data_IF_925168501011
#
_entry.id   IF_925168501011
#
_cell.length_a   1.000
_cell.length_b   1.000
_cell.length_c   1.000
_cell.angle_alpha   90.00
_cell.angle_beta   90.00
_cell.angle_gamma   90.00
#
_symmetry.space_group_name_H-M   'P 1'
#
loop_
_entity.id
_entity.type
_entity.pdbx_description
1 polymer ?
#
# COMPACT_ATOMS: atom_id res chain seq x y z
N UNK A 1 -0.87 -15.92 9.25
CA UNK A 1 0.73 -15.40 9.10
C UNK A 1 0.58 -14.49 10.62
N UNK A 2 1.27 -14.92 11.47
CA UNK A 2 1.73 -13.55 12.67
C UNK A 2 2.66 -12.49 11.70
N UNK A 3 1.95 -11.59 12.08
CA UNK A 3 2.08 -9.85 11.16
C UNK A 3 3.40 -9.54 11.79
N UNK A 4 4.06 -10.40 13.02
CA UNK A 4 5.17 -9.79 13.56
C UNK A 4 6.68 -10.32 13.13
N UNK A 5 6.73 -11.62 11.92
CA UNK A 5 7.30 -12.19 11.31
C UNK A 5 7.60 -11.18 9.81
N UNK A 6 7.28 -9.98 9.44
CA UNK A 6 7.55 -9.79 8.04
C UNK A 6 9.10 -9.42 8.30
N UNK A 7 9.78 -9.84 7.47
CA UNK A 7 11.11 -9.07 7.52
C UNK A 7 11.28 -8.00 6.92
N UNK A 8 12.21 -6.82 7.97
CA UNK A 8 12.27 -5.98 7.66
C UNK A 8 12.54 -5.15 5.94
N UNK A 9 13.61 -5.60 5.12
CA UNK A 9 13.58 -5.51 4.09
C UNK A 9 11.94 -5.26 3.27
N UNK A 10 11.24 -5.75 3.57
CA UNK A 10 9.46 -6.40 2.77
C UNK A 10 8.91 -5.02 3.28
N UNK A 11 9.00 -4.57 4.58
CA UNK A 11 8.39 -3.44 5.25
C UNK A 11 8.25 -2.57 4.22
N UNK A 12 8.86 -2.08 3.81
CA UNK A 12 8.97 -0.80 2.71
C UNK A 12 8.63 -1.09 1.61
N UNK A 13 7.42 -0.55 1.00
CA UNK A 13 7.13 -0.82 0.08
C UNK A 13 7.05 0.67 -1.40
N UNK A 14 8.50 -0.02 -2.08
CA UNK A 14 8.62 1.71 -2.83
C UNK A 14 7.66 1.64 -4.01
N UNK A 15 7.08 2.91 -4.55
CA UNK A 15 6.40 3.54 -5.31
C UNK A 15 7.44 3.60 -7.00
N UNK A 16 7.08 2.78 -7.53
CA UNK A 16 7.91 2.70 -8.80
C UNK A 16 6.57 3.78 -9.42
N UNK A 17 6.61 4.85 -9.14
CA UNK A 17 6.01 6.25 -10.04
C UNK A 17 6.85 6.87 -10.98
N UNK A 18 7.15 6.17 -12.08
CA UNK A 18 7.98 6.46 -13.01
C UNK A 18 7.41 6.44 -15.03
N UNK A 19 7.99 6.80 -15.76
CA UNK A 19 7.53 6.60 -17.06
C UNK A 19 7.91 5.29 -17.78
N UNK A 20 8.77 5.22 -17.62
CA UNK A 20 9.34 3.69 -18.53
C UNK A 20 9.79 2.55 -17.73
N UNK A 21 9.64 1.42 -18.67
CA UNK A 21 10.35 -0.13 -18.31
C UNK A 21 12.18 0.37 -17.87
N UNK A 22 12.41 1.28 -18.31
CA UNK A 22 13.80 1.15 -18.27
C UNK A 22 14.27 2.22 -16.95
N UNK A 23 13.45 3.07 -16.89
CA UNK A 23 13.53 3.98 -15.67
C UNK A 23 13.36 3.24 -14.36
N UNK A 24 12.15 2.24 -14.17
CA UNK A 24 12.06 1.39 -13.21
C UNK A 24 12.77 0.05 -13.08
N UNK A 25 13.65 -0.50 -14.41
CA UNK A 25 15.12 -1.55 -13.92
C UNK A 25 16.18 -0.61 -13.35
N UNK A 26 16.53 0.93 -13.38
CA UNK A 26 17.44 1.31 -13.00
C UNK A 26 16.71 1.49 -11.15
N UNK A 27 15.70 1.70 -10.83
CA UNK A 27 15.48 1.60 -9.54
C UNK A 27 15.17 0.72 -8.96
N UNK A 28 14.97 -0.77 -9.70
CA UNK A 28 14.92 -1.93 -9.01
C UNK A 28 16.06 -2.13 -8.93
N UNK A 29 17.11 -2.09 -9.88
CA UNK A 29 18.74 -2.52 -9.80
C UNK A 29 19.15 -1.68 -8.66
N UNK A 30 18.72 -0.32 -7.88
CA UNK A 30 19.55 0.72 -7.42
C UNK A 30 19.24 0.40 -5.90
N UNK A 31 17.53 -0.38 -5.85
CA UNK A 31 17.08 -0.65 -4.60
C UNK A 31 16.72 -1.93 -3.61
N UNK A 32 17.46 -2.70 -4.54
CA UNK A 32 17.32 -3.90 -4.45
C UNK A 32 17.76 -5.19 -3.66
N UNK A 33 19.19 -4.76 -3.31
CA UNK A 33 19.86 -4.84 -1.67
C UNK A 33 19.56 -4.30 -0.57
N UNK A 34 18.46 -3.10 -0.16
CA UNK A 34 17.69 -2.68 0.88
C UNK A 34 16.36 -3.32 0.92
N UNK A 35 15.50 -2.84 -0.45
CA UNK A 35 14.07 -3.46 -0.05
C UNK A 35 13.76 -4.75 -1.21
N UNK A 36 12.81 -5.13 -0.73
CA UNK A 36 11.92 -6.39 -1.66
C UNK A 36 10.80 -6.40 -2.50
N UNK A 37 10.43 -4.91 -1.80
CA UNK A 37 8.86 -4.80 -2.34
C UNK A 37 8.83 -3.57 -2.87
N UNK A 38 8.15 -3.56 -4.56
CA UNK A 38 7.84 -2.59 -5.01
C UNK A 38 6.57 -2.40 -5.74
N UNK A 39 6.22 -1.38 -5.80
CA UNK A 39 4.64 -0.79 -6.34
C UNK A 39 4.46 -0.33 -7.56
N UNK A 40 4.26 -1.18 -8.04
CA UNK A 40 3.65 -0.62 -9.73
C UNK A 40 2.02 -0.12 -9.67
N UNK A 41 2.27 1.11 -9.98
CA UNK A 41 0.55 2.38 -9.87
C UNK A 41 0.19 2.36 -11.44
N UNK A 42 -0.65 3.24 -11.54
CA UNK A 42 -1.79 3.10 -13.08
C UNK A 42 -0.64 3.89 -13.75
N UNK A 43 0.47 4.85 -13.56
CA UNK A 43 1.18 5.41 -14.00
C UNK A 43 1.84 4.04 -15.20
N UNK A 44 2.64 3.64 -14.43
CA UNK A 44 3.70 2.66 -14.88
C UNK A 44 3.35 1.27 -15.53
N UNK A 45 2.33 1.08 -14.73
CA UNK A 45 1.43 -0.06 -15.34
C UNK A 45 1.29 0.43 -17.24
N UNK A 46 0.53 1.73 -17.14
CA UNK A 46 -0.21 1.63 -18.53
C UNK A 46 0.88 2.22 -19.39
N UNK A 47 2.54 2.43 -18.71
CA UNK A 47 3.48 2.41 -19.72
C UNK A 47 4.10 1.37 -20.08
N UNK A 48 3.82 0.16 -18.63
CA UNK A 48 5.17 -0.93 -19.32
C UNK A 48 4.50 -2.35 -18.91
N UNK A 49 2.74 -1.66 -18.77
CA UNK A 49 1.93 -3.37 -18.69
C UNK A 49 2.80 -4.70 -17.73
N UNK A 50 2.33 -5.95 -18.03
CA UNK A 50 3.28 -7.32 -17.33
C UNK A 50 4.67 -6.89 -17.11
N UNK A 51 5.50 -6.84 -18.37
CA UNK A 51 7.14 -6.73 -18.66
C UNK A 51 7.58 -6.15 -17.64
N UNK A 52 6.95 -5.30 -17.05
CA UNK A 52 7.55 -4.53 -15.69
C UNK A 52 7.12 -5.29 -14.32
N UNK A 53 6.10 -6.04 -14.48
CA UNK A 53 5.89 -6.64 -13.10
C UNK A 53 7.02 -8.02 -13.41
N UNK A 54 7.29 -8.42 -14.44
CA UNK A 54 7.71 -9.68 -14.38
C UNK A 54 9.27 -9.32 -14.35
N UNK A 55 9.96 -7.88 -14.98
CA UNK A 55 10.71 -7.71 -14.64
C UNK A 55 11.49 -7.72 -13.01
N UNK A 56 10.18 -7.10 -12.10
CA UNK A 56 10.80 -7.06 -11.03
C UNK A 56 10.50 -8.52 -9.88
N UNK A 57 9.81 -9.55 -10.75
CA UNK A 57 9.67 -10.87 -10.15
C UNK A 57 10.28 -11.81 -10.71
N UNK A 58 11.37 -11.39 -11.55
CA UNK A 58 12.61 -12.42 -12.53
C UNK A 58 13.61 -11.94 -11.37
N UNK A 59 13.64 -10.93 -10.79
CA UNK A 59 14.65 -9.92 -9.62
C UNK A 59 14.52 -10.71 -8.51
N UNK A 60 13.33 -11.39 -7.99
CA UNK A 60 13.17 -12.17 -6.88
C UNK A 60 12.29 -10.74 -5.53
N UNK A 61 11.93 -10.24 -6.43
CA UNK A 61 11.63 -9.06 -5.39
C UNK A 61 9.95 -9.23 -5.37
N UNK A 62 9.02 -9.31 -4.53
CA UNK A 62 7.44 -8.73 -3.98
C UNK A 62 7.30 -7.60 -5.10
N UNK A 63 5.78 -7.55 -5.82
CA UNK A 63 5.14 -6.92 -6.54
C UNK A 63 3.86 -6.92 -5.53
N UNK A 64 3.21 -5.28 -5.35
CA UNK A 64 2.18 -4.50 -5.12
C UNK A 64 1.38 -4.03 -6.40
N UNK A 65 0.70 -4.65 -6.53
CA UNK A 65 -0.25 -4.24 -8.44
C UNK A 65 -1.64 -3.31 -7.68
N UNK A 66 -0.55 -2.00 -7.99
CA UNK A 66 -1.77 -0.47 -7.25
C UNK A 66 -2.78 -0.53 -8.49
N UNK A 67 -3.34 -1.00 -8.97
CA UNK A 67 -4.05 0.28 -9.78
C UNK A 67 -5.99 0.22 -9.37
N UNK A 68 -5.58 -0.02 -8.13
CA UNK A 68 -7.48 -0.02 -7.03
C UNK A 68 -8.62 -0.10 -8.12
N UNK A 69 -8.78 -1.69 -8.33
CA UNK A 69 -10.12 -1.77 -9.61
C UNK A 69 -11.31 -1.95 -9.32
N UNK A 70 -11.40 -1.05 -9.85
CA UNK A 70 -13.26 -0.55 -9.68
C UNK A 70 -13.76 -0.65 -11.01
N UNK A 71 -14.91 -1.39 -11.46
CA UNK A 71 -15.97 -1.46 -12.34
C UNK A 71 -16.70 -2.81 -11.89
N UNK A 72 -17.75 -2.98 -12.71
CA UNK A 72 -19.10 -4.04 -12.34
C UNK A 72 -17.65 -5.35 -11.84
N UNK A 73 -18.60 -6.69 -11.20
CA UNK A 73 -18.20 -7.24 -10.48
C UNK A 73 -17.52 -8.44 -11.40
N UNK A 74 -18.32 -8.88 -12.38
CA UNK A 74 -17.70 -9.66 -13.66
C UNK A 74 -16.45 -9.39 -14.01
N UNK A 75 -16.45 -7.67 -14.45
CA UNK A 75 -15.13 -7.20 -14.91
C UNK A 75 -13.71 -7.24 -14.33
N UNK A 76 -14.58 -6.89 -12.79
CA UNK A 76 -13.20 -7.41 -11.89
C UNK A 76 -12.80 -8.91 -11.47
N UNK A 77 -13.89 -9.70 -11.78
CA UNK A 77 -13.55 -11.31 -11.48
C UNK A 77 -11.96 -11.45 -12.86
N UNK A 78 -12.45 -10.60 -14.04
CA UNK A 78 -12.16 -10.88 -15.31
C UNK A 78 -10.35 -10.16 -14.82
N UNK A 79 -10.29 -9.60 -14.71
CA UNK A 79 -9.06 -8.53 -14.33
C UNK A 79 -8.05 -9.34 -13.12
N UNK A 80 -8.65 -10.08 -12.30
CA UNK A 80 -8.08 -10.46 -11.08
C UNK A 80 -7.21 -11.64 -11.54
N UNK A 81 -8.40 -12.62 -12.80
CA UNK A 81 -7.58 -13.36 -13.29
C UNK A 81 -7.00 -13.22 -14.32
N UNK A 82 -6.00 -12.32 -14.66
CA UNK A 82 -5.01 -11.48 -15.53
C UNK A 82 -3.42 -11.75 -14.80
N UNK A 83 -4.03 -11.47 -13.25
CA UNK A 83 -3.34 -11.32 -12.44
C UNK A 83 -2.19 -12.47 -11.79
N UNK A 84 -3.09 -13.35 -11.71
CA UNK A 84 -2.71 -14.97 -11.29
C UNK A 84 -1.28 -15.35 -11.74
N UNK A 85 -1.25 -15.19 -12.88
CA UNK A 85 0.20 -15.87 -14.14
C UNK A 85 1.78 -15.04 -13.73
N UNK A 86 1.39 -14.34 -12.41
CA UNK A 86 2.64 -13.22 -13.07
C UNK A 86 2.97 -12.96 -11.45
N UNK A 87 2.93 -13.67 -10.71
CA UNK A 87 3.90 -13.98 -9.23
C UNK A 87 3.59 -12.37 -8.46
N UNK A 88 2.12 -11.92 -8.59
CA UNK A 88 2.33 -10.80 -8.00
C UNK A 88 1.43 -10.98 -6.05
N UNK A 89 2.21 -10.51 -5.18
CA UNK A 89 1.85 -10.59 -3.66
C UNK A 89 0.50 -9.80 -3.48
N UNK A 90 0.83 -8.60 -3.69
CA UNK A 90 -0.53 -7.90 -3.43
C UNK A 90 -1.58 -7.31 -4.58
N UNK A 91 -2.46 -7.44 -4.87
CA UNK A 91 -3.18 -6.41 -5.73
C UNK A 91 -4.48 -5.38 -4.72
N UNK A 92 -5.00 -4.12 -5.20
CA UNK A 92 -5.69 -2.95 -4.82
C UNK A 92 -6.49 -3.03 -5.45
N UNK A 93 -8.10 -3.13 -4.59
CA UNK A 93 -9.08 -2.66 -5.37
C UNK A 93 -10.19 -1.79 -4.32
N UNK A 94 -11.19 -1.12 -4.89
CA UNK A 94 -11.62 -0.12 -3.99
C UNK A 94 -12.38 -0.58 -3.17
N UNK A 95 -12.51 -0.13 -1.52
CA UNK A 95 -13.36 -0.78 -0.58
C UNK A 95 -14.38 -0.97 -0.75
N UNK A 96 -15.75 -1.05 -2.02
CA UNK A 96 -16.88 -1.31 -2.04
C UNK A 96 -17.28 -2.74 -2.29
N UNK A 97 -18.42 -3.36 -1.73
CA UNK A 97 -18.68 -4.81 -0.84
C UNK A 97 -18.86 -5.58 -2.24
N UNK A 98 -19.26 -5.15 -3.14
CA UNK A 98 -19.20 -5.76 -4.39
C UNK A 98 -18.00 -5.94 -5.24
N UNK A 99 -17.39 -4.96 -5.63
CA UNK A 99 -15.95 -5.23 -6.16
C UNK A 99 -14.74 -6.25 -4.97
N UNK A 100 -15.38 -6.02 -3.97
CA UNK A 100 -14.55 -6.58 -2.56
C UNK A 100 -14.56 -8.03 -2.80
N UNK A 101 -15.98 -8.09 -2.99
CA UNK A 101 -16.26 -9.84 -3.06
C UNK A 101 -15.71 -10.67 -4.25
N UNK A 102 -16.24 -9.91 -5.44
CA UNK A 102 -15.55 -10.42 -6.95
C UNK A 102 -14.15 -10.36 -6.69
N UNK A 103 -13.60 -9.75 -6.18
CA UNK A 103 -12.18 -10.08 -6.55
C UNK A 103 -11.66 -10.76 -5.39
N UNK A 104 -11.87 -11.25 -4.25
CA UNK A 104 -11.79 -12.51 -3.01
C UNK A 104 -12.33 -13.36 -4.11
N UNK A 105 -13.26 -13.72 -4.17
CA UNK A 105 -13.47 -14.93 -5.24
C UNK A 105 -12.63 -15.74 -6.14
N UNK A 106 -11.90 -14.52 -7.05
CA UNK A 106 -10.66 -14.76 -8.11
C UNK A 106 -9.48 -14.68 -7.50
N UNK A 107 -8.92 -14.19 -6.02
CA UNK A 107 -7.55 -14.07 -5.79
C UNK A 107 -6.64 -14.73 -6.01
N UNK A 108 -7.42 -15.96 -6.16
CA UNK A 108 -5.75 -17.72 -6.91
C UNK A 108 -4.44 -17.28 -6.16
N UNK A 109 -4.24 -16.69 -4.92
CA UNK A 109 -2.89 -16.79 -4.46
C UNK A 109 -2.26 -15.45 -4.40
N UNK A 110 -2.93 -14.62 -5.05
CA UNK A 110 -2.78 -13.06 -4.47
C UNK A 110 -3.42 -12.56 -3.56
N UNK A 111 -2.92 -11.33 -2.45
CA UNK A 111 -3.59 -11.09 -1.43
C UNK A 111 -4.47 -9.83 -2.13
N UNK A 112 -5.35 -9.71 -2.00
CA UNK A 112 -6.59 -8.81 -2.23
C UNK A 112 -6.48 -7.63 -1.01
N UNK A 113 -6.09 -6.48 -1.55
CA UNK A 113 -5.89 -5.22 -0.14
C UNK A 113 -7.49 -4.42 -0.54
N UNK A 114 -8.17 -3.87 0.49
CA UNK A 114 -8.70 -3.25 -0.01
C UNK A 114 -8.35 -2.01 -0.09
N UNK A 115 -9.07 -0.30 -0.94
CA UNK A 115 -8.84 0.50 -0.29
C UNK A 115 -9.87 1.28 0.08
N UNK A 116 -10.32 1.56 1.37
CA UNK A 116 -10.94 2.28 2.30
C UNK A 116 -11.17 3.48 1.80
N UNK A 117 -10.50 4.71 1.69
CA UNK A 117 -10.25 6.11 1.30
C UNK A 117 -9.18 6.48 0.58
N UNK A 118 -9.32 7.04 -0.56
CA UNK A 118 -8.09 7.70 -0.90
C UNK A 118 -7.37 8.95 0.16
N UNK A 119 -6.27 9.06 0.37
CA UNK A 119 -5.63 9.78 1.15
C UNK A 119 -5.45 11.64 0.88
N UNK A 120 -5.87 11.37 -0.59
CA UNK A 120 -6.18 12.43 -0.77
C UNK A 120 -7.59 13.36 -0.25
N UNK A 121 -8.94 12.23 -0.04
CA UNK A 121 -9.73 13.19 0.38
C UNK A 121 -9.55 13.27 2.12
N UNK A 122 -10.61 13.86 2.06
CA UNK A 122 -10.64 14.91 3.34
C UNK A 122 -12.53 14.57 3.97
N UNK A 123 -12.87 15.15 5.12
CA UNK A 123 -14.46 14.78 5.88
C UNK A 123 -15.09 15.69 4.93
N UNK A 124 -14.37 17.37 4.43
CA UNK A 124 -15.12 17.79 3.25
C UNK A 124 -15.66 17.14 2.39
N UNK A 125 -14.34 16.69 1.51
CA UNK A 125 -15.02 16.06 0.06
C UNK A 125 -15.96 14.65 0.01
N UNK A 126 -15.56 14.30 1.62
CA UNK A 126 -16.90 12.98 1.84
C UNK A 126 -18.58 13.41 2.08
N UNK A 127 -18.80 14.47 2.52
CA UNK A 127 -19.71 15.24 2.59
C UNK A 127 -20.07 15.66 1.23
N UNK A 128 -19.02 16.85 0.24
CA UNK A 128 -19.96 16.95 -0.83
C UNK A 128 -20.50 16.16 -1.67
N UNK A 129 -19.74 14.69 -1.42
CA UNK A 129 -20.28 13.57 -1.74
C UNK A 129 -21.30 12.50 -1.51
N UNK A 130 -22.23 13.33 -0.46
CA UNK A 130 -23.70 13.23 0.01
C UNK A 130 -23.14 12.04 1.06
N UNK A 131 -22.11 12.07 1.83
CA UNK A 131 -22.14 10.83 2.79
C UNK A 131 -22.35 11.77 4.06
N UNK A 132 -22.99 11.30 5.05
CA UNK A 132 -23.10 11.52 6.57
C UNK A 132 -21.95 10.80 7.59
N UNK A 133 -21.50 11.44 7.97
CA UNK A 133 -20.27 10.89 9.59
C UNK A 133 -19.03 10.95 8.75
N UNK A 134 -18.13 10.89 9.43
CA UNK A 134 -16.33 11.32 9.48
C UNK A 134 -16.15 10.30 8.55
N UNK A 135 -14.46 10.69 7.88
CA UNK A 135 -13.42 9.84 7.43
C UNK A 135 -13.42 8.44 8.18
N UNK A 136 -13.21 8.77 9.31
CA UNK A 136 -12.78 7.69 10.08
C UNK A 136 -14.09 6.47 9.76
N UNK A 137 -15.13 6.91 10.40
CA UNK A 137 -16.55 6.14 10.02
C UNK A 137 -16.71 5.66 8.95
N UNK A 138 -16.25 5.84 7.78
CA UNK A 138 -16.31 5.56 6.62
C UNK A 138 -15.34 4.55 6.44
N UNK A 139 -14.25 4.64 6.84
CA UNK A 139 -12.87 3.71 6.52
C UNK A 139 -13.15 2.72 7.16
N UNK A 140 -13.84 2.75 8.82
CA UNK A 140 -13.80 1.58 9.69
C UNK A 140 -15.11 0.43 9.35
N UNK A 141 -15.99 1.49 8.26
CA UNK A 141 -16.96 0.96 7.91
C UNK A 141 -16.91 -0.31 6.30
N UNK A 142 -15.81 0.39 5.67
CA UNK A 142 -15.31 0.04 5.00
C UNK A 142 -14.54 -1.18 5.03
N UNK A 143 -13.27 -0.98 5.53
CA UNK A 143 -12.68 -2.23 6.76
C UNK A 143 -12.83 -3.13 6.93
N UNK A 144 -14.01 -3.06 7.70
CA UNK A 144 -15.10 -4.41 8.62
C UNK A 144 -16.07 -4.96 7.15
N UNK A 145 -16.23 -4.26 6.73
CA UNK A 145 -16.80 -5.02 5.56
C UNK A 145 -16.26 -6.04 4.32
N UNK A 146 -15.09 -5.23 4.34
CA UNK A 146 -13.94 -5.79 3.56
C UNK A 146 -13.56 -7.36 4.38
N UNK A 147 -12.80 -7.17 5.24
CA UNK A 147 -12.54 -7.94 6.13
C UNK A 147 -13.91 -9.45 6.07
N UNK A 148 -14.79 -8.84 6.62
CA UNK A 148 -16.25 -9.84 6.64
C UNK A 148 -16.47 -10.66 5.46
N UNK A 149 -15.80 -10.28 4.25
CA UNK A 149 -15.97 -11.02 3.12
C UNK A 149 -14.86 -12.02 2.89
N UNK A 150 -13.69 -11.70 3.61
CA UNK A 150 -12.35 -12.06 3.13
C UNK A 150 -11.38 -11.47 2.57
N UNK A 151 -10.98 -10.59 2.44
CA UNK A 151 -10.22 -9.87 2.22
C UNK A 151 -8.98 -10.13 2.87
N UNK A 152 -7.52 -9.55 2.82
CA UNK A 152 -6.31 -10.29 3.25
C UNK A 152 -5.81 -9.56 3.90
N UNK A 153 -6.51 -7.88 3.49
CA UNK A 153 -6.05 -6.17 4.42
C UNK A 153 -6.48 -5.09 3.84
N UNK A 154 -6.26 -4.16 4.03
CA UNK A 154 -6.88 -2.76 3.58
C UNK A 154 -5.29 -2.10 3.61
N UNK A 155 -5.54 -1.16 2.33
CA UNK A 155 -4.70 0.33 2.49
C UNK A 155 -5.72 1.70 3.37
N UNK A 156 -4.80 1.89 4.28
CA UNK A 156 -5.25 3.06 5.06
C UNK A 156 -4.41 3.96 5.20
N UNK A 157 -4.65 5.44 5.40
CA UNK A 157 -3.62 6.61 6.38
C UNK A 157 -3.35 6.22 7.42
N UNK A 158 -2.11 6.36 8.02
CA UNK A 158 -1.54 5.92 9.41
C UNK A 158 -2.06 6.42 10.40
N UNK A 159 -2.73 7.88 10.55
CA UNK A 159 -3.94 8.16 10.85
C UNK A 159 -4.95 7.62 12.00
N UNK A 160 -5.28 6.56 10.58
CA UNK A 160 -6.45 5.47 11.41
C UNK A 160 -5.91 4.15 11.46
N UNK A 161 -5.09 3.89 11.41
CA UNK A 161 -4.20 2.37 12.05
C UNK A 161 -4.41 2.15 13.55
N UNK A 162 -4.63 2.87 14.41
CA UNK A 162 -4.35 2.55 15.56
C UNK A 162 -6.32 1.86 15.99
N UNK A 163 -6.93 3.02 15.51
CA UNK A 163 -8.25 2.85 15.87
C UNK A 163 -8.64 1.91 14.63
N UNK A 164 -8.14 1.06 13.73
CA UNK A 164 -8.81 0.29 12.91
C UNK A 164 -8.46 -1.14 13.85
N UNK A 165 -6.96 -1.04 14.52
CA UNK A 165 -6.80 -2.30 15.42
C UNK A 165 -7.15 -2.27 16.55
N UNK A 166 -7.72 -1.45 16.80
CA UNK A 166 -8.45 -1.87 18.25
C UNK A 166 -10.05 -2.23 18.10
N UNK A 167 -10.70 -1.27 16.57
CA UNK A 167 -11.84 -2.19 16.06
C UNK A 167 -11.56 -3.43 16.08
N UNK A 168 -10.71 -3.77 15.29
CA UNK A 168 -11.11 -4.77 14.33
C UNK A 168 -9.85 -5.76 14.89
N UNK A 169 -8.96 -5.74 15.38
CA UNK A 169 -7.96 -6.42 15.92
C UNK A 169 -6.77 -7.12 14.60
N UNK A 170 -5.71 -7.51 15.11
CA UNK A 170 -4.72 -7.80 14.24
C UNK A 170 -4.87 -8.91 13.44
N UNK A 171 -5.54 -9.75 12.79
CA UNK A 171 -5.49 -10.72 11.87
C UNK A 171 -5.45 -10.18 10.57
N UNK A 172 -5.45 -9.07 10.20
CA UNK A 172 -5.64 -9.12 8.54
C UNK A 172 -4.35 -7.60 8.49
N UNK A 173 -3.93 -7.58 6.93
CA UNK A 173 -2.93 -6.63 6.93
C UNK A 173 -3.11 -5.28 6.70
N UNK A 174 -2.26 -4.21 7.16
CA UNK A 174 -2.60 -2.79 7.16
C UNK A 174 -1.76 -2.14 5.97
N UNK A 175 -1.29 -1.75 5.19
CA UNK A 175 -0.43 -1.39 3.89
C UNK A 175 -1.07 0.26 4.35
N UNK A 176 0.24 1.27 4.97
CA UNK A 176 -0.01 2.34 4.19
C UNK A 176 0.51 3.36 4.16
N UNK A 177 0.09 4.49 2.70
CA UNK A 177 0.53 5.52 1.99
C UNK A 177 0.74 6.20 2.73
N UNK A 178 1.44 7.82 2.59
CA UNK A 178 1.53 9.33 2.57
C UNK A 178 2.84 9.17 3.80
N UNK A 179 3.92 8.80 3.69
CA UNK A 179 4.54 8.23 4.43
C UNK A 179 5.81 9.21 4.04
N UNK A 180 6.26 10.14 5.43
CA UNK A 180 7.24 11.33 5.07
C UNK A 180 8.55 10.55 6.48
N UNK A 181 9.61 10.94 5.51
CA UNK A 181 10.49 11.08 6.87
C UNK A 181 10.60 12.49 8.09
N UNK A 182 10.97 11.70 9.15
CA UNK A 182 11.14 12.88 10.33
C UNK A 182 11.86 14.12 10.46
N UNK A 183 12.42 14.12 8.98
CA UNK A 183 13.18 15.08 8.69
C UNK A 183 13.20 16.84 8.39
N UNK A 184 11.56 16.57 8.43
CA UNK A 184 10.90 17.81 8.76
C UNK A 184 11.41 18.77 6.89
N UNK A 185 11.24 18.02 5.99
CA UNK A 185 11.58 18.48 4.67
C UNK A 185 10.13 18.66 3.56
N UNK A 186 9.69 19.32 2.82
CA UNK A 186 8.62 19.60 2.64
C UNK A 186 8.83 19.19 1.36
N UNK A 187 7.58 18.67 1.25
CA UNK A 187 7.50 17.80 -0.14
C UNK A 187 7.10 18.61 -1.44
N UNK A 188 7.78 19.42 -1.99
CA UNK A 188 6.91 20.48 -3.14
C UNK A 188 5.85 19.60 -3.70
N UNK A 189 4.57 20.29 -4.06
CA UNK A 189 3.10 19.76 -4.65
C UNK A 189 2.77 18.54 -3.88
N UNK A 190 2.59 18.49 -3.33
CA UNK A 190 1.93 16.91 -1.97
C UNK A 190 0.92 17.03 -1.64
N UNK A 191 0.47 16.15 -2.38
CA UNK A 191 -1.28 15.87 -2.83
C UNK A 191 -1.73 14.84 -1.34
N UNK A 192 -0.77 14.46 -0.79
CA UNK A 192 -1.02 13.63 0.41
C UNK A 192 -1.71 14.64 1.16
N UNK A 193 -3.31 14.46 2.24
CA UNK A 193 -3.66 15.56 3.17
C UNK A 193 -3.12 14.55 4.34
N UNK A 194 -2.93 13.40 4.43
CA UNK A 194 -2.64 12.75 5.82
C UNK A 194 -1.54 11.84 6.20
N UNK A 195 -0.41 12.64 6.23
CA UNK A 195 1.03 11.93 6.38
C UNK A 195 1.55 11.63 7.61
N UNK A 196 1.81 10.52 8.46
CA UNK A 196 2.54 10.43 9.61
C UNK A 196 4.44 10.02 8.90
N UNK A 197 5.23 9.60 9.86
CA UNK A 197 6.22 9.08 9.73
C UNK A 197 6.27 7.38 10.19
N UNK A 198 7.09 6.67 9.15
CA UNK A 198 7.33 5.58 8.99
C UNK A 198 7.15 4.69 10.82
N UNK A 199 7.79 5.10 11.81
CA UNK A 199 8.27 4.94 12.70
C UNK A 199 6.31 5.04 13.42
N UNK A 200 5.96 6.35 13.41
CA UNK A 200 4.33 6.32 13.80
C UNK A 200 3.46 5.48 12.87
N UNK A 201 3.80 5.24 11.45
CA UNK A 201 2.71 4.33 11.23
C UNK A 201 2.84 2.56 11.96
N UNK A 202 3.94 2.02 12.10
CA UNK A 202 4.21 0.91 12.93
C UNK A 202 4.16 1.03 14.36
N UNK A 203 4.25 1.78 14.89
CA UNK A 203 3.55 2.13 16.25
C UNK A 203 2.45 1.63 16.14
N UNK A 204 1.64 2.30 15.10
CA UNK A 204 0.14 2.40 15.97
C UNK A 204 -0.29 0.89 14.99
N UNK A 205 0.35 0.23 14.53
CA UNK A 205 0.23 -1.23 13.86
C UNK A 205 0.21 -1.55 12.20
N UNK A 206 0.70 -0.58 11.41
CA UNK A 206 0.66 -0.72 10.19
C UNK A 206 1.78 -2.16 10.06
N UNK A 207 1.82 -2.75 9.21
CA UNK A 207 2.64 -3.72 8.52
C UNK A 207 3.24 -3.60 7.27
N UNK A 208 2.85 -2.95 6.62
CA UNK A 208 3.86 -2.12 5.47
C UNK A 208 4.11 -1.00 5.28
N UNK A 209 4.70 -0.02 4.97
CA UNK A 209 4.67 1.62 4.61
C UNK A 209 4.87 1.83 3.28
N UNK A 210 4.19 2.39 2.58
CA UNK A 210 4.32 2.74 0.99
C UNK A 210 5.27 4.18 0.59
N UNK A 211 6.42 4.03 0.48
CA UNK A 211 7.09 5.36 0.13
C UNK A 211 7.52 5.31 -1.04
N UNK A 212 6.98 6.65 -1.78
CA UNK A 212 7.62 7.12 -3.45
C UNK A 212 8.40 8.18 -3.23
N UNK A 213 7.74 9.37 -3.51
CA UNK A 213 8.44 10.77 -3.24
C UNK A 213 9.62 10.80 -2.58
N UNK A 214 9.46 11.12 -1.64
CA UNK A 214 10.77 10.81 -0.30
C UNK A 214 11.99 10.25 -0.68
N UNK A 215 12.06 8.77 -1.23
CA UNK A 215 12.94 8.10 -1.87
C UNK A 215 13.00 8.45 -3.13
N UNK A 216 12.20 8.51 -4.00
CA UNK A 216 12.71 8.97 -5.46
C UNK A 216 13.72 10.52 -6.19
N UNK A 217 13.14 11.55 -4.85
CA UNK A 217 13.73 12.49 -5.23
C UNK A 217 14.92 13.29 -4.56
N UNK A 218 15.40 12.22 -3.58
CA UNK A 218 16.42 12.29 -2.32
C UNK A 218 17.69 12.44 -3.45
N UNK A 219 18.54 12.90 -3.02
CA UNK A 219 19.96 13.03 -3.26
C UNK A 219 20.66 11.71 -3.06
N UNK A 220 19.97 11.11 -2.23
CA UNK A 220 20.89 9.79 -1.63
C UNK A 220 19.69 9.06 -1.27
N UNK A 221 18.95 7.95 -2.19
CA UNK A 221 17.90 7.22 -1.76
C UNK A 221 17.79 6.13 -1.10
N UNK A 222 19.21 5.84 -0.94
CA UNK A 222 19.96 4.46 -0.34
C UNK A 222 19.76 5.17 1.25
N UNK A 223 20.26 6.07 1.63
CA UNK A 223 20.23 6.94 3.22
C UNK A 223 18.95 6.75 3.42
N UNK A 224 17.98 7.23 2.59
CA UNK A 224 16.88 7.32 2.95
C UNK A 224 15.70 6.18 3.40
N UNK A 225 16.34 4.90 2.03
CA UNK A 225 15.68 3.93 2.95
C UNK A 225 16.44 3.55 4.07
N UNK A 226 17.18 3.50 4.36
CA UNK A 226 17.73 2.94 5.72
C UNK A 226 17.72 3.74 7.04
N UNK A 227 17.59 5.24 6.54
CA UNK A 227 16.67 6.23 7.81
C UNK A 227 15.63 5.49 8.08
N UNK A 228 14.42 5.19 7.31
CA UNK A 228 13.67 4.87 7.45
C UNK A 228 13.08 2.92 7.74
N UNK A 229 14.55 2.43 7.86
CA UNK A 229 14.66 1.24 8.34
C UNK A 229 14.43 1.45 9.68
N UNK A 230 15.18 2.55 10.10
CA UNK A 230 15.85 2.71 11.53
C UNK A 230 14.67 3.04 12.11
N UNK A 231 14.04 3.82 11.95
CA UNK A 231 12.60 4.24 12.15
C UNK A 231 11.72 3.29 12.33
N UNK A 232 11.46 2.14 11.26
CA UNK A 232 10.61 0.85 11.25
C UNK A 232 11.09 -0.01 12.94
N UNK A 233 12.23 -0.15 12.83
CA UNK A 233 12.83 -1.01 14.03
C UNK A 233 12.92 0.12 15.12
N UNK A 234 12.78 0.99 15.43
CA UNK A 234 12.46 1.69 16.93
C UNK A 234 10.68 1.64 16.62
N UNK A 235 9.85 1.58 16.09
CA UNK A 235 8.37 1.51 16.10
C UNK A 235 7.86 0.12 16.34
N UNK A 236 8.34 -0.95 16.03
CA UNK A 236 8.42 -2.24 16.06
C UNK A 236 8.76 -2.28 17.59
N UNK A 237 9.81 -2.13 18.05
CA UNK A 237 10.65 -2.14 20.03
C UNK A 237 9.54 -1.49 20.73
N UNK A 238 8.88 -0.70 20.05
CA UNK A 238 7.93 0.40 21.12
C UNK A 238 6.98 -0.66 21.27
N UNK A 239 6.60 -1.29 20.29
CA UNK A 239 5.40 -2.50 20.53
C UNK A 239 5.40 -3.34 21.11
N UNK A 240 6.69 -3.99 21.97
CA UNK A 240 7.02 -5.01 22.52
C UNK A 240 7.07 -5.04 24.24
N UNK A 241 7.32 -3.45 24.17
CA UNK A 241 7.40 -2.96 25.56
C UNK A 241 5.21 -2.19 25.80
#
# INVERSE_FOLDING_TARGET
MNHKDIPLKDRIIFALDVDSLEEAEKWVDKLGSHINFFKVGLQLFIAGWFPVIKMITKRGHNVMCDLKICDVPETVKLALRQLRDNDITFATVIGNEPIVRAAVEEKNGVKILAVTVLTSIDDEDIIKMGYKGSIDDLVLYRARRALKIGCDGIISSGREVSHLRNELGNNFLIVTPGIRPDTGVEIHGDDQKRIVSAQDAIINGADYVVVGRPIRTAKDPIAVVESMQHEIQKGLSSQLN
#
